data_IF_450512727772
#
_entry.id   IF_450512727772
#
_cell.length_a   1.000
_cell.length_b   1.000
_cell.length_c   1.000
_cell.angle_alpha   90.00
_cell.angle_beta   90.00
_cell.angle_gamma   90.00
#
_symmetry.space_group_name_H-M   'P 1'
#
loop_
_entity.id
_entity.type
_entity.pdbx_description
1 polymer ?
#
# COMPACT_ATOMS: atom_id res chain seq x y z
N UNK A 1 -26.43 2.91 -9.35
CA UNK A 1 -25.01 3.50 -9.62
C UNK A 1 -25.45 4.47 -10.87
N UNK A 2 -24.95 5.53 -10.58
CA UNK A 2 -24.90 6.39 -11.70
C UNK A 2 -24.26 6.58 -13.03
N UNK A 3 -23.95 6.56 -14.11
CA UNK A 3 -23.72 6.25 -15.65
C UNK A 3 -22.60 6.94 -15.29
N UNK A 4 -21.99 7.94 -14.91
CA UNK A 4 -20.75 8.68 -14.69
C UNK A 4 -19.89 7.50 -13.47
N UNK A 5 -20.19 7.18 -12.57
CA UNK A 5 -19.64 6.52 -12.03
C UNK A 5 -19.68 5.34 -12.16
N UNK A 6 -20.01 4.39 -12.94
CA UNK A 6 -20.02 3.40 -14.21
C UNK A 6 -19.00 3.06 -15.17
N UNK A 7 -19.07 4.87 -16.06
CA UNK A 7 -18.13 5.11 -16.87
C UNK A 7 -16.77 5.23 -16.04
N UNK A 8 -16.50 5.90 -14.97
CA UNK A 8 -15.01 6.15 -14.32
C UNK A 8 -14.91 4.80 -13.64
N UNK A 9 -15.49 3.73 -13.06
CA UNK A 9 -15.12 2.47 -12.90
C UNK A 9 -14.50 1.85 -13.88
N UNK A 10 -15.01 1.85 -15.13
CA UNK A 10 -14.44 0.93 -16.34
C UNK A 10 -13.37 2.11 -17.01
N UNK A 11 -12.92 3.08 -16.86
CA UNK A 11 -11.77 3.60 -17.27
C UNK A 11 -10.61 2.77 -16.53
N UNK A 12 -10.85 3.46 -14.86
CA UNK A 12 -9.61 3.05 -13.98
C UNK A 12 -9.70 1.42 -13.65
N UNK A 13 -10.47 0.43 -14.28
CA UNK A 13 -9.93 -1.13 -14.57
C UNK A 13 -8.98 -1.10 -15.64
N UNK A 14 -8.65 0.18 -16.19
CA UNK A 14 -7.86 -0.58 -17.56
C UNK A 14 -6.37 0.31 -17.41
N UNK A 15 -6.05 0.48 -16.20
CA UNK A 15 -5.21 1.06 -15.71
C UNK A 15 -4.12 0.01 -14.97
N UNK A 16 -2.76 -0.52 -15.38
CA UNK A 16 -1.97 -0.99 -14.52
C UNK A 16 -1.26 -0.25 -13.33
N UNK A 17 -0.83 -0.61 -12.51
CA UNK A 17 -0.17 0.08 -11.25
C UNK A 17 1.19 -0.29 -11.69
N UNK A 18 2.71 0.14 -11.63
CA UNK A 18 3.86 -0.32 -11.29
C UNK A 18 3.68 -0.57 -9.77
N UNK A 19 5.04 -1.73 -9.58
CA UNK A 19 5.40 -1.74 -8.15
C UNK A 19 5.00 -0.76 -6.85
N UNK A 20 5.97 0.26 -7.59
CA UNK A 20 5.95 1.56 -6.67
C UNK A 20 4.79 2.05 -6.32
N UNK A 21 3.84 2.30 -7.70
CA UNK A 21 2.55 2.98 -7.45
C UNK A 21 1.77 2.20 -6.65
N UNK A 22 1.83 0.90 -6.78
CA UNK A 22 0.79 -0.36 -5.65
C UNK A 22 1.40 -0.38 -4.46
N UNK A 23 3.08 -0.11 -4.19
CA UNK A 23 3.55 0.35 -2.86
C UNK A 23 3.04 1.09 -2.25
N UNK A 24 2.67 2.34 -2.28
CA UNK A 24 2.15 3.87 -2.27
C UNK A 24 0.70 3.70 -2.19
N UNK A 25 0.26 3.29 -2.98
CA UNK A 25 -1.16 2.72 -2.66
C UNK A 25 -1.45 1.73 -1.29
N UNK A 26 -0.51 0.60 -1.02
CA UNK A 26 -0.91 -0.14 -0.05
C UNK A 26 -0.46 0.74 1.77
N UNK A 27 0.91 1.80 1.52
CA UNK A 27 1.33 2.90 2.90
C UNK A 27 0.32 3.50 2.94
N UNK A 28 -0.30 4.24 2.06
CA UNK A 28 -1.95 5.25 2.06
C UNK A 28 -3.06 3.69 3.14
N UNK A 29 -2.80 2.91 2.47
CA UNK A 29 -3.97 2.01 3.06
C UNK A 29 -3.62 1.98 4.63
N UNK A 30 -2.35 1.33 5.04
CA UNK A 30 -1.77 0.60 6.10
C UNK A 30 -2.01 2.43 7.17
N UNK A 31 -1.57 3.48 6.65
CA UNK A 31 -1.78 4.72 7.14
C UNK A 31 -2.76 4.84 7.54
N UNK A 32 -4.34 4.75 6.77
CA UNK A 32 -5.68 5.15 6.84
C UNK A 32 -5.81 4.62 8.26
N UNK A 33 -5.66 3.56 7.59
CA UNK A 33 -6.42 2.15 9.00
C UNK A 33 -5.23 2.56 10.24
N UNK A 34 -4.21 2.44 10.34
CA UNK A 34 -3.56 2.89 11.76
C UNK A 34 -3.40 4.10 12.29
N UNK A 35 -3.46 5.42 11.71
CA UNK A 35 -3.98 6.49 12.55
C UNK A 35 -5.20 7.00 12.65
N UNK A 36 -6.29 5.69 12.18
CA UNK A 36 -7.75 6.16 12.86
C UNK A 36 -7.51 5.78 14.66
N UNK A 37 -6.93 4.72 14.57
CA UNK A 37 -6.89 3.58 15.50
C UNK A 37 -5.53 4.69 16.32
N UNK A 38 -4.51 4.86 16.27
CA UNK A 38 -3.88 5.66 17.10
C UNK A 38 -3.03 6.88 16.34
N UNK A 39 -3.35 7.87 16.54
CA UNK A 39 -3.30 9.60 15.93
C UNK A 39 -1.71 9.38 16.10
N UNK A 40 -0.90 8.90 16.85
CA UNK A 40 0.90 8.63 17.23
C UNK A 40 1.81 8.18 15.74
N UNK A 41 0.14 7.56 15.09
CA UNK A 41 0.86 6.78 13.73
C UNK A 41 1.38 7.29 12.85
N UNK A 42 2.52 8.01 12.69
CA UNK A 42 2.73 8.68 11.17
C UNK A 42 3.03 7.83 10.09
N UNK A 43 3.20 9.00 8.70
CA UNK A 43 3.73 8.37 7.60
C UNK A 43 4.34 7.78 7.46
N UNK A 44 5.70 8.07 8.30
CA UNK A 44 7.59 8.18 8.79
C UNK A 44 7.63 6.58 9.08
N UNK A 45 6.66 6.43 10.14
CA UNK A 45 6.36 4.94 11.16
C UNK A 45 6.26 4.10 10.12
N UNK A 46 5.28 4.23 9.16
CA UNK A 46 4.84 3.21 8.28
C UNK A 46 5.75 2.74 7.19
N UNK A 47 6.18 4.17 6.67
CA UNK A 47 7.36 3.59 6.06
C UNK A 47 8.24 3.09 6.31
N UNK A 48 8.49 3.16 7.56
CA UNK A 48 9.93 2.66 8.24
C UNK A 48 9.74 0.78 8.36
N UNK A 49 8.40 0.77 9.20
CA UNK A 49 7.99 -0.71 9.09
C UNK A 49 7.63 -1.39 8.25
N UNK A 50 7.36 -0.56 6.70
CA UNK A 50 7.49 -1.52 5.31
C UNK A 50 9.19 -1.44 4.64
N UNK A 51 9.48 -0.79 5.34
CA UNK A 51 11.07 -1.25 4.25
C UNK A 51 11.64 -2.25 6.06
N UNK A 52 11.06 -2.38 6.85
CA UNK A 52 11.80 -3.25 7.81
C UNK A 52 11.28 -4.81 7.56
N UNK A 53 10.11 -4.74 7.05
CA UNK A 53 9.46 -5.81 6.65
C UNK A 53 10.06 -6.53 5.23
N UNK A 54 10.46 -5.49 3.75
CA UNK A 54 10.86 -6.03 2.85
C UNK A 54 12.09 -6.94 3.12
N UNK A 55 13.02 -5.94 3.84
CA UNK A 55 14.56 -6.68 4.31
C UNK A 55 14.26 -7.86 4.95
N UNK A 56 13.35 -8.02 5.92
CA UNK A 56 13.34 -9.11 6.19
C UNK A 56 12.87 -10.79 5.24
N UNK A 57 11.94 -10.30 4.51
CA UNK A 57 11.33 -10.51 3.27
C UNK A 57 12.63 -11.56 2.20
N UNK A 58 13.47 -9.92 2.04
CA UNK A 58 14.46 -10.51 1.67
C UNK A 58 15.97 -11.20 1.82
N UNK A 59 16.07 -11.49 3.09
CA UNK A 59 16.79 -12.16 3.84
C UNK A 59 16.12 -13.41 4.25
N UNK A 60 14.62 -14.06 4.09
CA UNK A 60 14.22 -15.51 4.32
C UNK A 60 14.42 -15.89 2.98
N UNK A 61 14.77 -15.14 2.14
CA UNK A 61 14.49 -15.61 0.60
C UNK A 61 16.00 -16.08 0.48
N UNK A 62 17.01 -15.18 0.91
CA UNK A 62 18.39 -15.76 0.38
C UNK A 62 19.08 -16.22 1.51
N UNK A 63 18.50 -17.20 2.41
CA UNK A 63 18.79 -17.78 3.18
C UNK A 63 17.37 -18.95 3.87
N UNK A 64 17.16 -19.58 2.97
CA UNK A 64 15.86 -20.65 3.17
C UNK A 64 16.44 -21.52 4.24
N UNK A 65 15.44 -21.77 5.94
CA UNK A 65 15.66 -22.66 6.95
C UNK A 65 16.25 -24.27 6.40
#
# INVERSE_FOLDING_TARGET
>A
MSDALETLINQTRTITMDEAQKREQRLSFVYGNTHIENERITRDIVAEADAKVSREETVDLVQPS
#
